data_IF_312902077130
#
_entry.id   IF_312902077130
#
_cell.length_a   1.000
_cell.length_b   1.000
_cell.length_c   1.000
_cell.angle_alpha   90.00
_cell.angle_beta   90.00
_cell.angle_gamma   90.00
#
_symmetry.space_group_name_H-M   'P 1'
#
loop_
_entity.id
_entity.type
_entity.pdbx_description
1 polymer ?
#
# COMPACT_ATOMS: atom_id res chain seq x y z
N UNK A 1 10.09 -7.16 2.40
CA UNK A 1 8.90 -6.66 2.12
C UNK A 1 7.76 -7.09 3.04
N UNK A 2 6.61 -6.63 3.39
CA UNK A 2 5.34 -7.45 3.93
C UNK A 2 4.74 -7.96 2.88
N UNK A 3 3.89 -9.35 3.24
CA UNK A 3 2.93 -9.94 2.04
C UNK A 3 2.18 -9.38 1.59
N UNK A 4 1.63 -9.34 0.94
CA UNK A 4 0.32 -8.40 0.61
C UNK A 4 -0.54 -8.54 1.60
N UNK A 5 -1.14 -9.37 1.93
CA UNK A 5 -1.99 -9.84 3.05
C UNK A 5 -1.55 -9.20 4.19
N UNK A 6 -0.77 -8.90 4.54
CA UNK A 6 0.10 -7.88 6.01
C UNK A 6 -0.09 -6.11 5.39
N UNK A 7 0.01 -6.04 4.04
CA UNK A 7 0.21 -4.69 3.60
C UNK A 7 -1.09 -4.19 3.77
N UNK A 8 -2.27 -5.34 3.53
CA UNK A 8 -3.97 -4.89 3.12
C UNK A 8 -4.07 -4.74 4.58
N UNK A 9 -3.94 -5.90 5.85
CA UNK A 9 -4.79 -5.33 6.95
C UNK A 9 -4.03 -4.40 7.33
N UNK A 10 -2.45 -3.88 7.91
CA UNK A 10 -2.55 -2.56 7.96
C UNK A 10 -2.76 -1.69 7.40
N UNK A 11 -3.68 -1.35 6.02
CA UNK A 11 -3.80 -0.71 5.62
C UNK A 11 -5.31 -0.20 6.47
N UNK A 12 -5.95 -1.26 6.44
CA UNK A 12 -7.26 -1.67 7.44
C UNK A 12 -7.12 -0.85 8.47
N UNK A 13 -6.20 -1.08 9.43
CA UNK A 13 -5.80 -1.17 10.63
C UNK A 13 -6.00 0.65 10.74
N UNK A 14 -5.03 1.00 9.73
CA UNK A 14 -4.77 2.49 9.76
C UNK A 14 -5.83 3.52 9.34
N UNK A 15 -6.62 2.86 8.35
CA UNK A 15 -8.01 3.61 7.97
C UNK A 15 -9.15 3.38 9.13
N UNK A 16 -8.96 2.42 9.63
CA UNK A 16 -9.85 2.91 11.06
C UNK A 16 -9.44 3.74 12.23
N UNK A 17 -8.49 3.43 12.44
CA UNK A 17 -8.02 4.25 13.37
C UNK A 17 -7.40 6.17 13.00
N UNK A 18 -8.04 6.24 11.60
CA UNK A 18 -8.06 7.48 11.29
C UNK A 18 -9.07 8.55 11.86
N UNK A 19 -8.69 9.22 12.58
CA UNK A 19 -9.74 10.25 13.24
C UNK A 19 -10.52 11.47 12.58
N UNK A 20 -9.89 11.88 11.01
CA UNK A 20 -10.46 12.95 10.33
C UNK A 20 -10.09 12.51 9.05
N UNK A 21 -10.47 13.30 8.27
CA UNK A 21 -9.99 13.50 6.80
C UNK A 21 -8.72 13.64 6.20
N UNK A 22 -8.04 14.54 7.12
CA UNK A 22 -6.84 14.46 6.91
C UNK A 22 -5.89 13.33 6.99
N UNK A 23 -6.22 12.57 8.00
CA UNK A 23 -5.17 11.87 8.79
C UNK A 23 -5.58 10.17 7.64
N UNK A 24 -7.07 10.65 7.35
CA UNK A 24 -7.18 9.34 5.60
C UNK A 24 -6.51 9.61 4.25
N UNK A 25 -6.60 11.07 4.20
CA UNK A 25 -5.57 11.70 3.16
C UNK A 25 -4.37 10.96 3.60
N UNK A 26 -3.69 10.66 4.57
CA UNK A 26 -2.72 10.70 4.89
C UNK A 26 -2.12 8.78 4.48
N UNK A 27 -3.15 8.49 5.13
CA UNK A 27 -3.43 6.75 5.03
C UNK A 27 -3.27 6.70 3.21
N UNK A 28 -3.79 7.27 2.97
CA UNK A 28 -4.40 7.02 1.05
C UNK A 28 -2.62 7.20 0.56
N UNK A 29 -2.31 8.20 1.12
CA UNK A 29 -0.87 8.64 0.24
C UNK A 29 -0.11 7.16 0.06
N UNK A 30 0.04 6.96 1.77
CA UNK A 30 1.20 6.10 2.17
C UNK A 30 0.84 5.03 1.30
N UNK A 31 -0.56 4.22 1.19
CA UNK A 31 -0.38 3.04 0.71
C UNK A 31 -0.72 3.01 -0.90
N UNK A 32 -1.79 4.26 -1.11
CA UNK A 32 -2.23 4.28 -2.65
C UNK A 32 -1.47 5.12 -3.48
N UNK A 33 -0.80 5.99 -2.58
CA UNK A 33 -0.16 6.77 -3.49
C UNK A 33 1.00 6.56 -4.64
N UNK A 34 1.79 7.86 -5.45
CA UNK A 34 3.02 6.89 -6.41
C UNK A 34 3.90 6.37 -6.09
N UNK A 35 4.05 6.70 -4.88
CA UNK A 35 5.38 6.23 -4.41
C UNK A 35 4.64 5.39 -3.14
N UNK A 36 3.56 5.09 -2.88
CA UNK A 36 2.61 4.45 -1.88
C UNK A 36 3.55 2.99 -1.90
N UNK A 37 3.12 1.93 -0.84
CA UNK A 37 3.62 0.33 -0.67
C UNK A 37 2.72 -0.01 -1.62
N UNK A 38 1.76 -0.23 -1.96
CA UNK A 38 0.74 -1.35 -2.86
C UNK A 38 1.59 -0.59 -4.54
N UNK A 39 2.10 0.88 -4.64
CA UNK A 39 2.23 1.09 -6.13
C UNK A 39 3.90 0.74 -6.42
N UNK A 40 4.42 0.66 -5.25
CA UNK A 40 6.13 0.27 -5.15
C UNK A 40 6.08 -1.41 -5.61
N UNK A 41 5.25 -2.10 -4.67
CA UNK A 41 5.22 -3.62 -4.97
C UNK A 41 4.41 -4.24 -6.52
N UNK A 42 3.28 -3.05 -6.96
CA UNK A 42 3.38 -3.45 -8.37
C UNK A 42 4.40 -2.86 -9.44
N UNK A 43 4.67 -2.06 -9.07
CA UNK A 43 6.62 -2.21 -9.86
C UNK A 43 7.20 -2.78 -9.70
N UNK A 44 7.59 -3.87 -8.76
CA UNK A 44 8.46 -4.74 -8.71
C UNK A 44 8.18 -6.13 -9.45
N UNK A 45 6.82 -6.28 -9.65
CA UNK A 45 6.03 -7.33 -10.48
C UNK A 45 6.21 -7.24 -12.14
N UNK A 46 6.36 -5.78 -12.13
CA UNK A 46 6.50 -5.32 -13.35
C UNK A 46 7.46 -5.89 -14.02
N UNK A 47 9.00 -5.10 -13.03
CA UNK A 47 10.38 -5.51 -13.43
C UNK A 47 10.66 -6.90 -13.47
N UNK A 48 9.68 -7.56 -12.66
CA UNK A 48 10.02 -9.61 -12.69
C UNK A 48 9.98 -9.84 -14.21
N UNK A 49 11.02 -10.69 -14.25
CA UNK A 49 11.14 -11.43 -15.87
C UNK A 49 9.97 -12.53 -15.96
N UNK A 50 9.36 -12.74 -17.45
CA UNK A 50 8.45 -13.89 -17.31
C UNK A 50 9.38 -14.98 -16.64
N UNK A 51 7.96 -15.91 -16.85
CA UNK A 51 8.44 -17.47 -16.22
C UNK A 51 8.86 -17.99 -17.71
N UNK A 52 9.92 -19.16 -17.22
CA UNK A 52 9.94 -19.53 -18.17
C UNK A 52 9.16 -20.87 -18.84
#
# INVERSE_FOLDING_TARGET
>A
MPHLAELVAQAKAAVEEAKDVAALESVRVEYLGKKGHLTLQMQSLRDLPPED
#
